data_IF_673970599411
#
_entry.id   IF_673970599411
#
_cell.length_a   1.000
_cell.length_b   1.000
_cell.length_c   1.000
_cell.angle_alpha   90.00
_cell.angle_beta   90.00
_cell.angle_gamma   90.00
#
_symmetry.space_group_name_H-M   'P 1'
#
loop_
_entity.id
_entity.type
_entity.pdbx_description
1 polymer ?
#
# COMPACT_ATOMS: atom_id res chain seq x y z
N UNK A 1 -25.79 34.66 -4.46
CA UNK A 1 -25.70 34.88 -3.38
C UNK A 1 -25.05 32.79 -3.23
N UNK A 2 -26.10 31.96 -3.29
CA UNK A 2 -25.95 30.67 -3.14
C UNK A 2 -24.73 30.22 -3.46
N UNK A 3 -24.71 30.42 -5.02
CA UNK A 3 -23.18 29.84 -5.70
C UNK A 3 -21.74 29.98 -5.34
N UNK A 4 -21.46 31.66 -5.00
CA UNK A 4 -20.49 32.08 -4.25
C UNK A 4 -20.01 31.40 -3.45
N UNK A 5 -20.82 30.97 -2.65
CA UNK A 5 -20.87 30.73 -0.77
C UNK A 5 -20.42 28.94 -1.20
N UNK A 6 -20.61 28.14 -2.01
CA UNK A 6 -20.30 26.91 -2.51
C UNK A 6 -19.29 27.39 -2.88
N UNK A 7 -18.55 27.81 -3.84
CA UNK A 7 -17.57 27.90 -4.65
C UNK A 7 -16.90 28.00 -3.55
N UNK A 8 -16.45 28.87 -2.30
CA UNK A 8 -15.96 29.43 -1.39
C UNK A 8 -15.47 28.48 -0.42
N UNK A 9 -17.10 27.04 0.24
CA UNK A 9 -16.75 26.31 0.75
C UNK A 9 -16.07 24.97 -0.04
N UNK A 10 -16.31 24.87 -0.73
CA UNK A 10 -15.47 23.80 -1.80
C UNK A 10 -14.03 24.17 -2.15
N UNK A 11 -13.50 25.16 -2.26
CA UNK A 11 -12.13 25.95 -2.45
C UNK A 11 -11.54 25.74 -0.48
N UNK A 12 -12.22 25.97 0.20
CA UNK A 12 -12.11 25.65 1.72
C UNK A 12 -11.85 24.10 1.72
N UNK A 13 -12.50 23.76 1.39
CA UNK A 13 -12.58 21.93 1.41
C UNK A 13 -11.34 21.24 1.13
N UNK A 14 -11.16 21.93 -0.70
CA UNK A 14 -10.04 21.22 -0.94
C UNK A 14 -8.52 22.14 -0.41
N UNK A 15 -8.54 23.35 0.21
CA UNK A 15 -7.35 23.39 1.02
C UNK A 15 -6.90 22.95 2.17
N UNK A 16 -8.38 22.78 2.53
CA UNK A 16 -7.74 21.55 4.01
C UNK A 16 -7.69 19.95 3.45
N UNK A 17 -8.13 19.50 2.21
CA UNK A 17 -7.47 18.18 1.80
C UNK A 17 -6.08 18.65 1.77
N UNK A 18 -5.30 19.45 0.67
CA UNK A 18 -4.47 19.47 0.50
C UNK A 18 -3.20 19.63 1.85
N UNK A 19 -3.46 20.10 2.91
CA UNK A 19 -2.93 20.64 4.59
C UNK A 19 -2.72 18.84 4.81
N UNK A 20 -3.87 17.93 4.92
CA UNK A 20 -3.91 17.07 5.46
C UNK A 20 -3.13 15.60 4.81
N UNK A 21 -3.35 16.01 3.32
CA UNK A 21 -2.24 15.18 2.17
C UNK A 21 -0.65 15.30 2.13
N UNK A 22 -0.28 16.91 2.83
CA UNK A 22 0.95 16.97 3.21
C UNK A 22 1.50 16.79 4.31
N UNK A 23 0.32 16.51 5.29
CA UNK A 23 0.72 16.13 6.66
C UNK A 23 1.01 14.74 6.44
N UNK A 24 0.18 13.90 5.65
CA UNK A 24 0.25 12.56 6.21
C UNK A 24 1.81 12.67 4.88
N UNK A 25 2.46 12.93 3.74
CA UNK A 25 3.16 12.70 3.45
C UNK A 25 4.33 12.73 4.04
N UNK A 26 4.64 13.84 5.37
CA UNK A 26 5.55 13.86 6.02
C UNK A 26 5.67 12.82 7.16
N UNK A 27 4.36 12.45 7.34
CA UNK A 27 4.62 11.12 8.04
C UNK A 27 5.27 9.94 7.73
N UNK A 28 4.83 9.89 6.32
CA UNK A 28 5.35 9.07 5.54
C UNK A 28 6.95 9.05 5.84
N UNK A 29 7.37 10.00 5.19
CA UNK A 29 8.91 10.21 5.07
C UNK A 29 9.46 10.10 6.20
N UNK A 30 9.20 10.36 7.41
CA UNK A 30 9.52 9.84 8.54
C UNK A 30 9.46 8.38 9.10
N UNK A 31 8.91 7.80 8.59
CA UNK A 31 8.47 6.26 9.18
C UNK A 31 9.30 5.39 7.64
N UNK A 32 9.07 6.02 6.37
CA UNK A 32 10.39 5.69 5.36
C UNK A 32 11.51 6.56 4.88
N UNK A 33 12.71 6.01 6.00
CA UNK A 33 14.06 6.60 5.74
C UNK A 33 13.90 6.84 4.42
N UNK A 34 14.48 7.54 3.59
CA UNK A 34 14.96 7.86 2.01
C UNK A 34 15.89 7.25 1.94
N UNK A 35 16.27 5.62 2.67
CA UNK A 35 17.35 4.99 2.34
C UNK A 35 16.50 4.34 1.06
N UNK A 36 17.49 3.94 0.17
CA UNK A 36 17.53 3.57 -1.55
C UNK A 36 16.83 4.55 -2.87
N UNK A 37 16.88 5.76 -2.43
CA UNK A 37 17.73 6.40 -3.85
C UNK A 37 18.75 7.78 -3.71
N UNK A 38 19.89 7.03 -3.78
CA UNK A 38 21.16 7.89 -4.10
C UNK A 38 21.87 6.84 -4.85
N UNK A 39 21.71 6.12 -6.03
CA UNK A 39 22.81 6.19 -6.94
C UNK A 39 22.21 5.73 -8.44
N UNK A 40 22.01 7.15 -9.09
CA UNK A 40 22.69 6.81 -10.25
C UNK A 40 22.38 8.35 -11.29
N UNK A 41 23.46 8.95 -10.80
CA UNK A 41 23.79 10.45 -11.42
C UNK A 41 24.31 9.56 -12.33
N UNK A 42 24.47 10.32 -13.77
CA UNK A 42 24.83 10.33 -15.23
C UNK A 42 24.93 9.23 -15.93
N UNK A 43 24.63 9.07 -16.68
CA UNK A 43 24.67 8.74 -18.91
C UNK A 43 23.66 9.27 -19.61
N UNK A 44 24.37 10.70 -19.63
CA UNK A 44 23.53 11.11 -21.16
C UNK A 44 23.57 9.52 -21.99
N UNK A 45 22.60 8.60 -22.84
CA UNK A 45 23.09 7.76 -23.79
C UNK A 45 21.79 8.03 -24.75
N UNK A 46 21.39 8.86 -25.32
CA UNK A 46 20.78 8.98 -26.86
C UNK A 46 21.10 7.51 -27.31
N UNK A 47 20.17 6.91 -27.64
CA UNK A 47 20.16 5.10 -28.14
C UNK A 47 19.09 5.10 -29.08
N UNK A 48 18.33 5.67 -30.04
CA UNK A 48 17.70 5.13 -31.18
C UNK A 48 16.84 3.83 -30.80
N UNK A 49 15.62 3.81 -31.59
CA UNK A 49 14.52 3.07 -31.77
C UNK A 49 15.38 1.60 -32.15
N UNK A 50 15.79 0.96 -31.77
CA UNK A 50 15.83 -0.18 -32.71
C UNK A 50 15.23 -1.54 -32.25
N UNK A 51 14.16 -2.13 -33.03
CA UNK A 51 13.00 -2.60 -33.27
C UNK A 51 13.29 -4.45 -32.07
N UNK A 52 12.26 -4.89 -31.80
CA UNK A 52 12.12 -6.21 -31.01
C UNK A 52 12.77 -6.45 -30.07
N UNK A 53 11.84 -6.49 -28.86
CA UNK A 53 11.73 -7.89 -28.38
C UNK A 53 10.39 -7.51 -26.55
N UNK A 54 8.75 -7.73 -27.32
CA UNK A 54 8.68 -8.37 -25.98
C UNK A 54 8.40 -7.60 -24.50
N UNK A 55 7.07 -6.34 -25.03
CA UNK A 55 6.98 -5.72 -23.69
C UNK A 55 5.45 -5.73 -23.72
N UNK A 56 5.09 -6.52 -22.48
CA UNK A 56 3.63 -6.52 -22.05
C UNK A 56 2.84 -7.53 -21.76
N UNK A 57 3.80 -8.35 -20.63
CA UNK A 57 2.68 -9.55 -19.81
C UNK A 57 3.27 -9.41 -18.26
N UNK A 58 3.83 -8.84 -17.68
CA UNK A 58 4.41 -8.19 -16.44
C UNK A 58 3.48 -7.36 -15.66
N UNK A 59 2.65 -6.28 -15.99
CA UNK A 59 1.63 -5.72 -15.14
C UNK A 59 0.40 -6.93 -14.85
N UNK A 60 0.09 -7.60 -15.89
CA UNK A 60 -0.83 -8.66 -15.19
C UNK A 60 -0.99 -9.74 -13.89
N UNK A 61 0.37 -10.17 -14.44
CA UNK A 61 0.96 -10.69 -13.15
C UNK A 61 1.21 -10.25 -11.74
N UNK A 62 1.70 -9.35 -11.64
CA UNK A 62 1.84 -8.29 -10.43
C UNK A 62 0.37 -8.19 -9.88
N UNK A 63 -0.88 -8.04 -10.75
CA UNK A 63 -1.97 -7.55 -10.21
C UNK A 63 -2.69 -8.66 -10.07
N UNK A 64 -2.58 -9.81 -10.58
CA UNK A 64 -3.30 -11.22 -10.35
C UNK A 64 -2.12 -11.82 -8.72
N UNK A 65 -0.78 -11.75 -9.08
CA UNK A 65 -0.23 -12.02 -7.86
C UNK A 65 -0.88 -11.07 -6.70
N UNK A 66 -0.63 -9.77 -6.10
CA UNK A 66 -1.48 -8.80 -5.52
C UNK A 66 -2.67 -9.35 -4.99
N UNK A 67 -3.55 -9.80 -5.82
CA UNK A 67 -4.94 -10.13 -5.67
C UNK A 67 -4.72 -11.36 -4.76
N UNK A 68 -3.69 -12.31 -5.13
CA UNK A 68 -3.83 -13.69 -4.54
C UNK A 68 -3.35 -13.59 -3.18
N UNK A 69 -2.24 -12.78 -3.03
CA UNK A 69 -1.78 -12.11 -1.90
C UNK A 69 -2.77 -12.05 -0.69
N UNK A 70 -3.72 -11.00 -1.32
CA UNK A 70 -4.94 -10.03 -0.23
C UNK A 70 -5.70 -11.53 -0.46
N UNK A 71 -6.29 -12.21 -0.81
CA UNK A 71 -7.25 -13.45 -0.67
C UNK A 71 -6.83 -14.04 0.04
N UNK A 72 -5.37 -14.38 0.38
CA UNK A 72 -4.99 -15.49 1.45
C UNK A 72 -4.44 -14.67 2.89
N UNK A 73 -4.11 -13.32 2.75
CA UNK A 73 -4.36 -12.11 3.87
C UNK A 73 -5.67 -12.50 4.44
N UNK A 74 -7.18 -12.14 3.76
CA UNK A 74 -8.11 -11.80 4.23
C UNK A 74 -8.81 -13.58 4.83
N UNK A 75 -7.88 -14.65 4.38
CA UNK A 75 -8.56 -15.80 4.70
C UNK A 75 -8.00 -15.94 6.14
N UNK A 76 -6.43 -16.05 6.36
CA UNK A 76 -5.72 -15.77 7.57
C UNK A 76 -6.50 -15.35 8.78
N UNK A 77 -6.71 -14.06 8.47
CA UNK A 77 -7.76 -12.87 9.35
C UNK A 77 -8.99 -13.77 9.69
N UNK A 78 -10.02 -14.04 8.76
CA UNK A 78 -11.18 -14.83 9.06
C UNK A 78 -10.85 -16.19 9.75
N UNK A 79 -10.22 -16.53 9.88
CA UNK A 79 -9.38 -17.75 10.63
C UNK A 79 -9.00 -17.45 12.01
N UNK A 80 -8.09 -16.36 12.33
CA UNK A 80 -8.13 -15.87 13.53
C UNK A 80 -9.21 -15.42 14.06
N UNK A 81 -10.09 -14.92 13.54
CA UNK A 81 -11.47 -14.24 14.28
C UNK A 81 -12.15 -15.32 14.41
N UNK A 82 -12.51 -16.56 13.69
CA UNK A 82 -13.28 -17.65 14.03
C UNK A 82 -12.79 -18.42 15.55
N UNK A 83 -11.54 -18.56 15.29
CA UNK A 83 -10.65 -19.20 16.42
C UNK A 83 -11.23 -18.65 17.87
N UNK A 84 -10.47 -17.13 17.55
CA UNK A 84 -10.96 -16.14 19.14
C UNK A 84 -12.49 -16.33 19.36
N UNK A 85 -13.45 -16.07 18.30
CA UNK A 85 -14.70 -16.47 18.31
C UNK A 85 -15.23 -17.72 18.88
N UNK A 86 -14.84 -18.72 18.89
CA UNK A 86 -14.40 -19.70 19.87
C UNK A 86 -14.60 -19.95 21.17
N UNK A 87 -13.80 -18.80 21.73
CA UNK A 87 -13.42 -18.66 23.31
C UNK A 87 -12.08 -19.78 23.46
N UNK A 88 -12.01 -20.33 22.70
CA UNK A 88 -10.81 -21.54 22.85
C UNK A 88 -9.49 -21.44 23.04
N UNK A 89 -9.18 -20.38 22.34
CA UNK A 89 -8.69 -19.57 21.62
C UNK A 89 -8.05 -17.95 22.01
N UNK A 90 -6.82 -17.80 22.74
CA UNK A 90 -6.68 -16.69 23.40
C UNK A 90 -5.36 -16.03 22.28
N UNK A 91 -5.26 -14.90 22.50
CA UNK A 91 -3.85 -13.79 21.96
C UNK A 91 -2.84 -14.59 21.56
N UNK A 92 -2.36 -15.38 23.20
CA UNK A 92 -0.95 -15.59 23.96
C UNK A 92 -0.87 -17.06 23.32
N UNK A 93 -2.23 -17.75 22.60
CA UNK A 93 -1.91 -19.13 22.31
C UNK A 93 -1.30 -19.26 20.89
N UNK A 94 -0.09 -20.38 20.89
CA UNK A 94 0.85 -20.60 19.44
C UNK A 94 0.19 -20.02 18.16
N UNK A 95 -0.99 -21.25 18.13
CA UNK A 95 -1.74 -21.32 16.57
C UNK A 95 -2.19 -19.66 16.18
N UNK A 96 -3.01 -19.22 17.50
CA UNK A 96 -2.71 -17.26 17.07
C UNK A 96 -1.93 -16.50 16.85
N UNK A 97 -0.80 -16.72 17.68
CA UNK A 97 0.48 -16.03 17.27
C UNK A 97 1.16 -16.60 16.04
N UNK A 98 0.89 -17.34 15.56
CA UNK A 98 1.30 -18.15 13.98
C UNK A 98 0.88 -17.31 13.43
N UNK A 99 -0.79 -16.97 13.06
CA UNK A 99 -1.54 -16.51 12.29
C UNK A 99 -1.40 -15.20 12.22
N UNK A 100 -0.68 -14.42 13.46
CA UNK A 100 -0.48 -12.94 13.57
C UNK A 100 1.33 -13.02 12.90
N UNK A 101 1.65 -13.81 12.96
CA UNK A 101 2.87 -13.43 12.56
C UNK A 101 2.92 -13.66 11.15
N UNK A 102 2.37 -14.65 10.23
CA UNK A 102 1.79 -14.96 8.89
C UNK A 102 1.31 -13.46 8.37
N UNK A 103 0.24 -13.19 8.76
CA UNK A 103 -0.28 -12.22 8.57
C UNK A 103 0.54 -10.90 8.54
N UNK A 104 1.30 -10.59 9.35
CA UNK A 104 2.17 -9.74 9.36
C UNK A 104 3.35 -9.46 8.56
N UNK A 105 3.56 -11.06 8.43
CA UNK A 105 4.88 -10.79 6.96
C UNK A 105 4.02 -10.83 5.72
N UNK A 106 2.84 -11.32 5.31
CA UNK A 106 2.20 -10.52 4.30
C UNK A 106 1.93 -9.25 4.00
N UNK A 107 1.50 -8.46 5.21
CA UNK A 107 1.53 -7.10 5.10
C UNK A 107 2.88 -6.32 4.93
N UNK A 108 3.92 -7.02 5.19
CA UNK A 108 5.50 -6.43 5.09
C UNK A 108 5.78 -6.71 3.79
N UNK A 109 5.36 -7.12 3.07
CA UNK A 109 6.26 -8.27 2.24
C UNK A 109 5.78 -7.65 0.53
#
# INVERSE_FOLDING_TARGET
>A
MYLEEILCADSTALTNDQILLNEIQKQIDIIKPKAFLVEKDGYSQVFTPSSNSKISQNANNILKRSEEQNKKLQALVEERDSLLKTGSYTTDDTVIMKLNNEIRSLMMK
#
